data_IF_879992315400
#
_entry.id   IF_879992315400
#
_cell.length_a   1.000
_cell.length_b   1.000
_cell.length_c   1.000
_cell.angle_alpha   90.00
_cell.angle_beta   90.00
_cell.angle_gamma   90.00
#
_symmetry.space_group_name_H-M   'P 1'
#
loop_
_entity.id
_entity.type
_entity.pdbx_description
1 polymer ?
#
# COMPACT_ATOMS: atom_id res chain seq x y z
N UNK A 1 26.26 5.13 -5.72
CA UNK A 1 26.87 5.28 -4.19
C UNK A 1 26.86 6.84 -4.02
N UNK A 2 26.18 7.54 -2.98
CA UNK A 2 26.04 8.62 -2.38
C UNK A 2 27.34 9.20 -1.83
N UNK A 3 28.29 10.04 -2.46
CA UNK A 3 29.06 10.75 -1.74
C UNK A 3 29.12 11.40 -0.83
N UNK A 4 29.97 11.55 0.27
CA UNK A 4 30.00 11.76 1.54
C UNK A 4 28.94 12.93 1.84
N UNK A 5 28.97 14.08 1.07
CA UNK A 5 28.17 15.57 1.25
C UNK A 5 26.69 15.26 1.61
N UNK A 6 26.09 13.71 1.08
CA UNK A 6 24.48 13.94 1.53
C UNK A 6 24.20 12.95 2.28
N UNK A 7 25.00 12.45 3.48
CA UNK A 7 24.75 11.60 4.73
C UNK A 7 25.82 10.27 4.23
N UNK A 8 25.60 9.29 5.32
CA UNK A 8 25.99 7.53 5.24
C UNK A 8 25.83 7.29 3.71
N UNK A 9 26.76 6.35 3.03
CA UNK A 9 25.98 5.44 1.95
C UNK A 9 24.84 4.75 2.35
N UNK A 10 24.06 4.30 1.02
CA UNK A 10 23.27 3.25 1.40
C UNK A 10 23.37 2.21 1.64
N UNK A 11 22.89 1.39 2.22
CA UNK A 11 23.21 -0.11 2.49
C UNK A 11 23.11 -0.94 1.24
N UNK A 12 24.27 -2.22 1.28
CA UNK A 12 24.42 -2.85 0.25
C UNK A 12 23.05 -3.37 -0.34
N UNK A 13 21.73 -3.66 0.29
CA UNK A 13 21.12 -4.77 0.21
C UNK A 13 19.69 -3.13 -0.42
N UNK A 14 20.25 -1.54 -1.14
CA UNK A 14 19.35 -0.87 -1.66
C UNK A 14 18.99 -1.18 -3.03
N UNK A 15 17.87 -1.27 -3.07
CA UNK A 15 17.48 -1.61 -4.42
C UNK A 15 17.28 -0.55 -5.74
N UNK A 16 16.97 0.99 -4.55
CA UNK A 16 16.99 2.06 -5.44
C UNK A 16 17.22 3.31 -4.29
N UNK A 17 18.33 4.08 -5.06
CA UNK A 17 18.42 5.44 -4.15
C UNK A 17 17.61 6.57 -4.76
N UNK A 18 16.34 6.97 -4.31
CA UNK A 18 15.66 7.88 -4.34
C UNK A 18 16.49 9.20 -4.29
N UNK A 19 17.36 9.91 -4.84
CA UNK A 19 17.43 11.22 -4.98
C UNK A 19 17.01 12.24 -4.54
N UNK A 20 16.73 12.81 -3.50
CA UNK A 20 16.07 14.32 -3.28
C UNK A 20 16.08 15.71 -4.02
N UNK A 21 16.25 15.60 -4.90
CA UNK A 21 16.62 17.36 -5.49
C UNK A 21 15.89 18.48 -5.44
N UNK A 22 15.94 19.86 -5.82
CA UNK A 22 15.03 20.79 -5.56
C UNK A 22 14.94 21.22 -6.82
N UNK A 23 13.56 21.27 -7.41
CA UNK A 23 12.74 22.11 -8.60
C UNK A 23 11.84 22.63 -8.15
N UNK A 24 11.79 24.21 -7.44
CA UNK A 24 10.82 24.94 -7.17
C UNK A 24 11.56 26.20 -6.70
N UNK A 25 11.11 27.72 -7.91
CA UNK A 25 11.35 28.76 -7.94
C UNK A 25 11.17 29.29 -6.59
N UNK A 26 11.72 29.90 -6.23
CA UNK A 26 11.80 30.69 -4.38
C UNK A 26 10.08 31.25 -4.02
N UNK A 27 9.95 30.52 -2.97
CA UNK A 27 8.75 31.16 -2.14
C UNK A 27 8.85 30.88 -0.84
N UNK A 28 9.52 32.18 -0.30
CA UNK A 28 9.57 33.09 1.03
C UNK A 28 10.55 34.16 1.21
N UNK A 29 10.17 35.33 1.69
CA UNK A 29 10.44 36.44 1.49
C UNK A 29 11.57 36.95 3.02
N UNK A 30 11.82 35.55 3.86
CA UNK A 30 12.66 35.40 5.17
C UNK A 30 13.63 34.50 5.09
N UNK A 31 13.73 33.76 4.18
CA UNK A 31 14.59 33.20 3.83
C UNK A 31 15.87 32.29 4.78
N UNK A 32 15.14 31.77 6.05
CA UNK A 32 15.42 30.69 7.28
C UNK A 32 15.20 29.22 6.92
N UNK A 33 14.56 29.08 5.76
CA UNK A 33 13.87 27.86 5.61
C UNK A 33 15.32 26.93 5.42
N UNK A 34 15.48 26.18 5.93
CA UNK A 34 16.80 25.10 5.57
C UNK A 34 15.76 24.24 4.71
N UNK A 35 16.12 23.88 3.32
CA UNK A 35 15.34 22.62 2.34
C UNK A 35 16.60 21.61 2.97
N UNK A 36 16.21 20.44 3.39
CA UNK A 36 16.82 19.65 3.14
C UNK A 36 17.23 18.74 2.04
N UNK A 37 18.23 18.82 1.55
CA UNK A 37 18.67 17.95 0.14
C UNK A 37 19.22 16.43 1.05
N UNK A 38 18.95 15.81 0.33
CA UNK A 38 19.38 14.29 0.82
C UNK A 38 19.01 12.83 -0.02
N UNK A 39 18.95 11.56 0.40
CA UNK A 39 18.39 10.74 -0.37
C UNK A 39 17.62 9.57 0.31
N UNK A 40 17.30 8.72 0.01
CA UNK A 40 16.52 7.79 0.92
C UNK A 40 16.50 6.49 -0.03
N UNK A 41 16.95 5.68 0.62
CA UNK A 41 17.55 4.33 0.54
C UNK A 41 16.81 3.60 0.22
N UNK A 42 15.56 3.00 -0.70
CA UNK A 42 14.57 2.06 -0.51
C UNK A 42 15.17 0.95 -0.90
N UNK A 43 14.41 -0.20 -0.58
CA UNK A 43 14.47 -1.38 0.01
C UNK A 43 13.28 -2.33 -0.54
N UNK A 44 12.95 -3.64 -0.82
CA UNK A 44 11.59 -4.13 -1.80
C UNK A 44 11.24 -3.72 -2.68
N UNK A 45 11.81 -3.24 -3.67
CA UNK A 45 11.45 -2.56 -4.89
C UNK A 45 10.94 -3.60 -6.10
N UNK A 46 11.78 -4.49 -5.63
CA UNK A 46 11.34 -5.92 -6.90
C UNK A 46 10.19 -6.53 -6.07
N UNK A 47 9.06 -7.20 -6.92
CA UNK A 47 8.19 -8.13 -6.24
C UNK A 47 8.99 -9.45 -5.47
N UNK A 48 8.55 -10.07 -4.36
CA UNK A 48 6.61 -9.23 -4.46
C UNK A 48 6.96 -8.46 -3.15
N UNK A 49 6.01 -7.22 -3.41
CA UNK A 49 6.29 -5.92 -2.56
C UNK A 49 5.33 -6.49 -0.93
N UNK A 50 5.75 -5.63 0.26
CA UNK A 50 5.07 -5.91 1.19
C UNK A 50 3.26 -4.76 1.02
N UNK A 51 2.40 -5.74 0.36
CA UNK A 51 1.20 -5.20 0.46
C UNK A 51 0.85 -5.15 -1.22
N UNK A 52 1.58 -6.06 -2.08
CA UNK A 52 1.10 -7.28 -3.09
C UNK A 52 -0.74 -7.53 -2.99
N UNK A 53 -1.27 -7.55 -3.97
CA UNK A 53 -2.52 -8.23 -3.64
C UNK A 53 -2.65 -9.81 -3.09
N UNK A 54 -2.96 -9.45 -1.90
CA UNK A 54 -2.65 -10.77 -0.76
C UNK A 54 -1.63 -11.26 0.06
N UNK A 55 -0.71 -10.59 -0.30
CA UNK A 55 0.73 -11.13 0.65
C UNK A 55 0.47 -10.40 1.94
N UNK A 56 -0.88 -9.33 2.31
CA UNK A 56 -1.31 -8.77 3.78
C UNK A 56 0.15 -7.51 3.73
N UNK A 57 -0.88 -6.39 4.59
CA UNK A 57 0.15 -5.10 5.12
C UNK A 57 0.10 -4.13 4.23
N UNK A 58 -0.85 -4.27 3.15
CA UNK A 58 -1.07 -2.93 2.66
C UNK A 58 -1.93 -2.33 3.54
N UNK A 59 -1.92 -0.59 3.29
CA UNK A 59 -2.63 0.59 4.20
C UNK A 59 -4.39 0.60 3.26
N UNK A 60 -4.60 -0.03 2.09
CA UNK A 60 -5.56 -0.01 1.35
C UNK A 60 -5.98 -1.13 0.96
N UNK A 61 -6.84 -1.80 1.12
CA UNK A 61 -7.47 -3.18 0.76
C UNK A 61 -7.91 -2.97 -0.60
N UNK A 62 -7.37 -3.96 -1.50
CA UNK A 62 -7.78 -3.93 -3.27
C UNK A 62 -8.17 -5.35 -3.61
N UNK A 63 -8.47 -5.00 -4.63
CA UNK A 63 -8.89 -6.73 -5.66
C UNK A 63 -7.40 -7.61 -5.53
N UNK A 64 -8.24 -8.85 -5.17
CA UNK A 64 -6.54 -10.10 -4.92
C UNK A 64 -6.68 -9.99 -3.62
N UNK A 65 -6.93 -9.22 -2.77
CA UNK A 65 -6.74 -9.15 -1.17
C UNK A 65 -7.54 -9.92 -0.18
N UNK A 66 -7.34 -10.91 0.68
CA UNK A 66 -7.89 -11.59 1.26
C UNK A 66 -7.87 -10.81 2.79
N UNK A 67 -9.27 -11.12 4.14
CA UNK A 67 -9.54 -10.29 4.70
C UNK A 67 -10.13 -11.12 5.78
N UNK A 68 -10.29 -10.43 6.59
CA UNK A 68 -10.75 -10.89 8.06
C UNK A 68 -11.72 -10.09 8.42
N UNK A 69 -13.29 -10.27 9.01
CA UNK A 69 -14.26 -9.50 9.71
C UNK A 69 -13.75 -9.21 11.11
N UNK A 70 -13.88 -7.81 11.49
CA UNK A 70 -14.12 -7.02 12.83
C UNK A 70 -15.56 -6.90 13.23
N UNK A 71 -15.46 -6.78 14.39
CA UNK A 71 -16.32 -6.13 14.99
C UNK A 71 -16.91 -4.51 14.16
N UNK A 72 -18.22 -4.23 14.40
CA UNK A 72 -18.57 -3.19 13.83
C UNK A 72 -18.48 -3.09 12.58
N UNK A 73 -18.61 -4.19 11.28
CA UNK A 73 -18.42 -4.13 9.85
C UNK A 73 -17.50 -3.79 9.18
N UNK A 74 -16.03 -3.97 10.18
CA UNK A 74 -14.93 -3.44 9.29
C UNK A 74 -14.18 -4.76 9.08
N UNK A 75 -13.27 -4.32 7.98
CA UNK A 75 -12.38 -5.60 7.77
C UNK A 75 -11.34 -5.38 7.92
N UNK A 76 -10.18 -6.20 7.88
CA UNK A 76 -8.75 -5.59 7.91
C UNK A 76 -7.80 -6.80 7.09
N UNK A 77 -7.05 -6.81 6.34
CA UNK A 77 -6.07 -7.57 5.60
C UNK A 77 -5.20 -8.60 6.25
N UNK A 78 -5.11 -9.66 5.59
CA UNK A 78 -3.84 -10.45 6.19
C UNK A 78 -3.50 -11.30 4.47
N UNK A 79 -2.55 -11.65 5.06
CA UNK A 79 -1.68 -12.63 3.60
C UNK A 79 -2.68 -14.02 3.60
N UNK A 80 -3.33 -14.06 2.18
CA UNK A 80 -4.37 -15.16 1.92
C UNK A 80 -3.71 -16.57 1.58
N UNK A 81 -2.76 -16.82 1.78
CA UNK A 81 -1.71 -17.60 2.42
C UNK A 81 -1.71 -18.50 3.81
N UNK A 82 -2.26 -17.58 5.10
CA UNK A 82 -2.38 -17.58 5.80
C UNK A 82 -1.51 -17.71 6.72
N UNK A 83 0.13 -16.91 6.04
CA UNK A 83 0.66 -17.01 7.11
C UNK A 83 0.80 -15.55 7.94
N UNK A 84 -0.55 -14.97 8.02
CA UNK A 84 -0.17 -13.85 8.48
C UNK A 84 -0.84 -14.03 10.32
N UNK A 85 -0.92 -12.88 11.22
CA UNK A 85 -1.56 -13.57 12.40
C UNK A 85 -2.87 -13.59 12.59
N UNK A 86 -3.76 -13.74 11.96
CA UNK A 86 -5.35 -14.59 11.31
C UNK A 86 -5.30 -14.85 10.24
N UNK A 87 -5.94 -15.99 9.84
CA UNK A 87 -6.42 -16.68 8.74
C UNK A 87 -6.87 -16.02 8.01
N UNK A 88 -7.38 -15.42 6.78
CA UNK A 88 -8.21 -14.66 5.86
C UNK A 88 -9.24 -15.55 5.93
N UNK A 89 -10.50 -15.22 5.54
CA UNK A 89 -11.68 -15.16 5.94
C UNK A 89 -12.57 -15.20 4.25
N UNK A 90 -12.30 -14.10 3.50
CA UNK A 90 -12.76 -13.71 2.60
C UNK A 90 -11.44 -13.30 1.67
N UNK A 91 -12.05 -13.17 0.01
CA UNK A 91 -10.91 -12.59 -0.90
C UNK A 91 -11.84 -12.01 -1.50
N UNK A 92 -11.37 -10.23 -2.09
CA UNK A 92 -12.01 -9.63 -2.61
C UNK A 92 -11.66 -9.53 -4.36
N UNK A 93 -12.51 -10.40 -5.18
CA UNK A 93 -12.40 -10.72 -6.18
C UNK A 93 -12.61 -9.73 -7.07
N UNK A 94 -13.31 -8.65 -6.63
CA UNK A 94 -13.76 -7.52 -7.29
C UNK A 94 -14.19 -6.08 -7.23
N UNK A 95 -14.06 -5.27 -8.09
CA UNK A 95 -14.74 -3.66 -7.76
C UNK A 95 -15.79 -3.36 -8.28
N UNK A 96 -16.71 -2.47 -8.08
CA UNK A 96 -17.43 -2.38 -9.04
C UNK A 96 -18.09 -0.63 -8.40
N UNK A 97 -19.57 -0.29 -8.98
CA UNK A 97 -19.68 0.88 -8.68
C UNK A 97 -20.89 1.46 -7.53
N UNK A 98 -21.27 0.14 -7.92
CA UNK A 98 -22.77 -0.36 -7.01
C UNK A 98 -22.69 -1.81 -6.41
N UNK A 99 -22.96 -2.26 -5.27
CA UNK A 99 -23.57 -3.47 -4.76
C UNK A 99 -24.50 -4.19 -5.52
N UNK A 100 -25.26 -3.92 -6.56
CA UNK A 100 -25.88 -4.80 -7.36
C UNK A 100 -25.07 -5.11 -8.38
N UNK A 101 -24.05 -4.61 -8.71
CA UNK A 101 -22.90 -5.08 -9.68
C UNK A 101 -22.22 -6.46 -9.39
N UNK A 102 -22.21 -6.71 -8.24
CA UNK A 102 -21.39 -7.52 -7.76
C UNK A 102 -22.23 -9.20 -8.09
N UNK A 103 -21.14 -10.24 -8.51
CA UNK A 103 -21.42 -11.66 -8.41
C UNK A 103 -22.68 -12.12 -7.61
N UNK A 104 -23.34 -12.55 -7.57
CA UNK A 104 -24.36 -13.31 -6.48
C UNK A 104 -23.36 -14.24 -5.26
N UNK A 105 -22.79 -14.73 -5.89
CA UNK A 105 -21.56 -15.35 -4.76
C UNK A 105 -20.59 -14.47 -3.56
N UNK A 106 -20.96 -13.32 -4.03
CA UNK A 106 -20.46 -12.25 -2.66
C UNK A 106 -21.26 -12.12 -1.16
N UNK A 107 -20.54 -12.44 -0.58
CA UNK A 107 -21.25 -12.40 0.69
C UNK A 107 -20.75 -11.33 2.01
N UNK A 108 -19.64 -10.90 1.06
CA UNK A 108 -19.34 -9.63 2.00
C UNK A 108 -19.44 -8.40 1.03
N UNK A 109 -19.17 -7.38 1.39
CA UNK A 109 -19.04 -5.98 0.70
C UNK A 109 -18.08 -5.37 1.29
N UNK A 110 -16.83 -4.79 0.92
CA UNK A 110 -15.73 -4.00 1.52
C UNK A 110 -16.10 -2.73 0.71
N UNK A 111 -15.53 -1.32 1.52
CA UNK A 111 -15.30 -0.30 1.23
C UNK A 111 -13.68 -0.18 0.68
N UNK A 112 -13.70 -0.13 -0.36
CA UNK A 112 -12.69 0.34 -1.21
C UNK A 112 -12.13 1.83 -1.52
N UNK A 113 -10.92 1.86 -2.00
CA UNK A 113 -10.32 3.34 -2.58
C UNK A 113 -10.97 3.33 -3.90
N UNK A 114 -11.22 4.95 -4.46
CA UNK A 114 -10.88 4.90 -6.22
C UNK A 114 -12.28 4.74 -6.31
N UNK A 115 -12.21 5.14 -7.71
CA UNK A 115 -13.38 5.07 -8.91
C UNK A 115 -14.74 3.85 -8.39
N UNK A 116 -14.32 2.60 -8.43
CA UNK A 116 -15.20 1.68 -7.97
C UNK A 116 -15.36 1.13 -6.12
N UNK A 117 -15.80 1.75 -5.42
CA UNK A 117 -15.81 1.51 -4.11
C UNK A 117 -16.51 0.39 -3.11
N UNK A 118 -16.86 -0.77 -4.18
CA UNK A 118 -17.69 -1.70 -3.80
C UNK A 118 -16.62 -2.49 -3.91
N UNK A 119 -16.11 -3.44 -3.07
CA UNK A 119 -15.37 -4.89 -3.15
C UNK A 119 -16.45 -5.97 -2.96
N UNK A 120 -16.31 -7.02 -3.73
CA UNK A 120 -17.31 -7.67 -3.65
C UNK A 120 -16.40 -9.07 -3.55
N UNK A 121 -16.52 -9.56 -1.99
CA UNK A 121 -15.42 -10.36 -1.23
C UNK A 121 -16.38 -11.71 -1.35
N UNK A 122 -15.92 -13.36 -1.70
CA UNK A 122 -16.00 -14.72 -1.54
C UNK A 122 -15.43 -15.05 -0.25
N UNK A 123 -15.89 -16.22 0.01
CA UNK A 123 -14.99 -17.07 1.44
C UNK A 123 -13.93 -17.60 0.76
N UNK A 124 -13.08 -17.31 1.84
CA UNK A 124 -11.36 -18.20 0.92
C UNK A 124 -11.55 -19.60 0.97
#
# INVERSE_FOLDING_TARGET
DGTTRDGPPCPPATDFVLHISEQWPAADEDGDGMVPRGHACMRNLQPPHPGDPGGGGGPRTVVGDCVYALDGGKVRETACDGSGPRRPEFKVTKAVDARSECPASTVLYVRLGGASPVGCAVPV
#
